data_IF_375815480588
#
_entry.id   IF_375815480588
#
_cell.length_a   1.000
_cell.length_b   1.000
_cell.length_c   1.000
_cell.angle_alpha   90.00
_cell.angle_beta   90.00
_cell.angle_gamma   90.00
#
_symmetry.space_group_name_H-M   'P 1'
#
loop_
_entity.id
_entity.type
_entity.pdbx_description
1 polymer ?
#
# COMPACT_ATOMS: atom_id res chain seq x y z
N UNK A 1 18.92 -11.19 9.56
CA UNK A 1 17.77 -11.57 9.97
C UNK A 1 16.32 -11.67 8.58
N UNK A 2 15.85 -12.38 8.28
CA UNK A 2 15.03 -12.41 7.36
C UNK A 2 13.79 -11.32 7.11
N UNK A 3 13.28 -10.25 5.95
CA UNK A 3 13.07 -8.98 5.67
C UNK A 3 11.73 -9.43 5.02
N UNK A 4 10.24 -8.96 5.30
CA UNK A 4 9.36 -9.04 4.55
C UNK A 4 8.60 -8.09 4.16
N UNK A 5 8.73 -7.24 3.15
CA UNK A 5 8.36 -6.14 2.50
C UNK A 5 6.88 -6.62 1.92
N UNK A 6 6.13 -5.36 2.40
CA UNK A 6 4.88 -5.72 1.63
C UNK A 6 3.85 -4.26 0.89
N UNK A 7 3.39 -3.53 0.25
CA UNK A 7 2.79 -2.37 -0.01
C UNK A 7 0.67 -2.89 0.36
N UNK A 8 0.40 -2.05 0.84
CA UNK A 8 -0.86 -2.04 0.89
C UNK A 8 -1.81 -1.35 -0.08
N UNK A 9 -2.72 -1.62 -0.84
CA UNK A 9 -3.00 -0.87 -2.17
C UNK A 9 -4.62 -0.92 -1.90
N UNK A 10 -4.90 -1.18 -1.03
CA UNK A 10 -6.79 -0.79 -0.81
C UNK A 10 -6.81 0.54 -0.35
N UNK A 11 -7.97 0.75 -1.28
CA UNK A 11 -8.50 2.51 -0.99
C UNK A 11 -7.70 3.39 -2.69
N UNK A 12 -6.54 2.45 -3.63
CA UNK A 12 -6.35 3.06 -4.61
C UNK A 12 -7.83 2.99 -5.86
N UNK A 13 -8.58 1.97 -5.74
CA UNK A 13 -9.98 1.90 -6.44
C UNK A 13 -10.93 2.37 -6.30
N UNK A 14 -11.21 3.60 -7.19
CA UNK A 14 -12.20 3.90 -6.91
C UNK A 14 -13.82 3.16 -6.57
N UNK A 15 -13.62 2.26 -7.40
CA UNK A 15 -14.72 1.67 -7.39
C UNK A 15 -14.58 0.48 -6.11
N UNK A 16 -13.74 0.34 -5.21
CA UNK A 16 -13.51 -0.04 -3.92
C UNK A 16 -13.90 0.70 -2.93
N UNK A 17 -13.80 2.11 -3.04
CA UNK A 17 -13.56 3.53 -2.09
C UNK A 17 -15.00 3.92 -2.42
N UNK A 18 -14.37 5.04 -2.81
CA UNK A 18 -15.20 6.05 -4.00
C UNK A 18 -13.87 7.34 -4.55
N UNK A 19 -14.05 8.01 -5.69
CA UNK A 19 -13.62 8.80 -6.50
C UNK A 19 -12.73 9.72 -5.55
N UNK A 20 -13.66 10.25 -5.19
CA UNK A 20 -12.76 11.48 -4.12
C UNK A 20 -11.69 10.93 -2.95
N UNK A 21 -11.82 9.81 -2.45
CA UNK A 21 -11.23 9.07 -1.18
C UNK A 21 -9.67 8.57 -1.62
N UNK A 22 -10.40 7.52 -3.27
CA UNK A 22 -8.94 7.28 -3.98
C UNK A 22 -8.01 8.10 -4.74
N UNK A 23 -8.80 9.28 -5.03
CA UNK A 23 -7.81 10.35 -5.03
C UNK A 23 -6.82 10.88 -4.36
N UNK A 24 -7.43 11.86 -3.11
CA UNK A 24 -7.20 12.63 -1.78
C UNK A 24 -6.43 11.77 -0.76
N UNK A 25 -7.07 10.30 -0.75
CA UNK A 25 -6.36 9.47 0.43
C UNK A 25 -5.89 8.52 -0.14
N UNK A 26 -6.42 7.46 -0.94
CA UNK A 26 -5.64 5.87 -1.58
C UNK A 26 -5.33 5.51 -0.60
N UNK A 27 -4.23 4.57 -0.83
CA UNK A 27 -3.76 3.46 0.27
C UNK A 27 -2.95 4.33 1.10
N UNK A 28 -3.47 5.23 2.16
CA UNK A 28 -2.86 6.11 2.85
C UNK A 28 -2.09 5.37 3.88
N UNK A 29 -0.88 6.32 4.88
CA UNK A 29 -0.02 5.81 5.70
C UNK A 29 -1.52 5.08 6.97
N UNK A 30 -0.76 4.32 7.47
CA UNK A 30 -1.62 3.88 8.65
C UNK A 30 -2.77 3.23 8.50
N UNK A 31 -3.21 3.20 7.39
CA UNK A 31 -4.55 2.63 6.91
C UNK A 31 -4.77 1.13 7.46
N UNK A 32 -4.00 0.82 7.04
CA UNK A 32 -3.28 -0.77 7.23
C UNK A 32 -3.89 -1.21 8.95
N UNK A 33 -2.94 -0.73 9.42
CA UNK A 33 -3.33 -0.77 10.82
C UNK A 33 -4.72 -1.09 11.39
N UNK A 34 -6.18 -0.43 11.23
CA UNK A 34 -7.21 -0.80 10.92
C UNK A 34 -7.61 -2.39 10.20
N UNK A 35 -7.11 -3.04 9.31
CA UNK A 35 -7.21 -4.01 8.80
C UNK A 35 -6.71 -5.04 9.89
N UNK A 36 -5.34 -4.88 10.11
CA UNK A 36 -4.43 -5.69 11.15
C UNK A 36 -5.37 -6.01 12.77
N UNK A 37 -6.10 -4.96 13.44
CA UNK A 37 -7.01 -4.67 14.48
C UNK A 37 -8.44 -5.09 14.08
N UNK A 38 -8.81 -5.38 12.91
CA UNK A 38 -10.26 -5.26 12.16
C UNK A 38 -11.13 -4.05 13.29
N UNK A 39 -10.26 -3.15 13.12
CA UNK A 39 -11.30 -2.16 13.96
C UNK A 39 -11.53 -0.83 12.90
N UNK A 40 -11.97 -0.71 12.10
CA UNK A 40 -12.22 0.20 10.91
C UNK A 40 -13.15 1.29 11.81
N UNK A 41 -12.95 2.07 13.04
CA UNK A 41 -13.30 3.25 13.60
C UNK A 41 -12.66 3.85 12.54
N UNK A 42 -13.58 5.20 12.12
CA UNK A 42 -13.08 5.87 11.40
C UNK A 42 -12.61 6.70 11.94
N UNK A 43 -11.27 6.94 12.47
CA UNK A 43 -10.44 8.12 12.77
C UNK A 43 -10.59 9.74 12.50
N UNK A 44 -10.95 9.43 11.25
CA UNK A 44 -11.33 10.82 10.58
C UNK A 44 -12.12 10.62 9.52
N UNK A 45 -13.71 11.07 10.12
CA UNK A 45 -14.86 10.76 9.77
C UNK A 45 -15.28 11.70 8.20
N UNK A 46 -14.44 13.30 8.51
CA UNK A 46 -14.46 13.95 7.52
C UNK A 46 -13.63 13.38 5.90
N UNK A 47 -12.41 12.84 6.25
CA UNK A 47 -11.87 12.23 5.32
C UNK A 47 -12.12 11.11 4.61
N UNK A 48 -13.17 9.72 5.39
CA UNK A 48 -13.47 8.31 5.05
C UNK A 48 -14.83 8.35 5.24
N UNK A 49 -15.97 8.84 5.01
CA UNK A 49 -16.84 8.14 5.55
C UNK A 49 -17.60 6.99 4.07
N UNK A 50 -16.89 7.45 3.17
CA UNK A 50 -17.12 6.50 1.80
C UNK A 50 -15.64 5.42 1.61
N UNK A 51 -14.98 5.66 2.77
CA UNK A 51 -13.88 4.36 2.52
C UNK A 51 -14.16 3.14 3.27
N UNK A 52 -15.08 2.72 4.00
CA UNK A 52 -15.59 1.41 5.00
C UNK A 52 -16.48 1.62 4.80
N UNK A 53 -17.32 1.07 3.75
CA UNK A 53 -18.98 0.95 3.23
C UNK A 53 -19.28 -0.58 3.42
N UNK A 54 -21.00 -0.83 3.27
CA UNK A 54 -21.30 -1.62 2.99
C UNK A 54 -21.02 -2.81 1.90
N UNK A 55 -21.03 -2.74 0.43
CA UNK A 55 -20.47 -2.52 -0.63
C UNK A 55 -19.28 -3.10 -0.20
N UNK A 56 -18.08 -2.88 0.25
CA UNK A 56 -16.97 -2.89 0.03
C UNK A 56 -16.55 -4.13 1.34
N UNK A 57 -17.74 -4.64 2.59
CA UNK A 57 -17.69 -4.97 3.73
C UNK A 57 -16.79 -6.94 3.15
N UNK A 58 -17.11 -7.64 1.87
CA UNK A 58 -17.03 -8.67 2.08
C UNK A 58 -15.43 -8.44 1.79
N UNK A 59 -15.04 -8.03 0.36
CA UNK A 59 -13.12 -8.24 0.22
C UNK A 59 -12.44 -6.97 1.35
N UNK A 60 -12.74 -6.53 2.30
CA UNK A 60 -12.34 -5.58 3.38
C UNK A 60 -11.89 -6.94 4.21
N UNK A 61 -13.19 -7.46 4.89
CA UNK A 61 -13.28 -8.78 5.64
C UNK A 61 -12.42 -9.55 5.10
N UNK A 62 -12.08 -10.61 4.12
CA UNK A 62 -11.21 -11.02 3.74
C UNK A 62 -9.53 -10.78 3.33
N UNK A 63 -9.49 -9.26 3.16
CA UNK A 63 -8.17 -9.07 3.12
C UNK A 63 -7.82 -8.84 4.69
N UNK A 64 -8.53 -8.42 6.12
CA UNK A 64 -7.94 -8.54 7.22
C UNK A 64 -7.69 -9.95 7.20
N UNK A 65 -8.30 -10.96 7.12
CA UNK A 65 -8.48 -12.31 7.76
C UNK A 65 -7.00 -12.72 7.08
N UNK A 66 -6.58 -12.26 5.40
CA UNK A 66 -5.19 -12.79 5.18
C UNK A 66 -4.62 -12.48 6.03
N UNK A 67 -4.52 -10.66 6.29
CA UNK A 67 -3.55 -9.96 6.66
C UNK A 67 -3.17 -10.43 8.22
N UNK A 68 -4.33 -10.78 8.74
CA UNK A 68 -3.91 -11.13 10.47
C UNK A 68 -3.59 -12.62 10.33
N UNK A 69 -3.54 -13.47 9.84
CA UNK A 69 -2.81 -15.16 9.39
C UNK A 69 -1.71 -14.76 8.96
N UNK A 70 -0.70 -14.15 8.00
CA UNK A 70 0.44 -14.16 7.83
C UNK A 70 0.77 -13.21 9.15
N UNK A 71 0.27 -11.89 9.59
CA UNK A 71 1.26 -11.07 10.63
C UNK A 71 1.19 -12.24 12.04
N UNK A 72 0.03 -13.01 12.04
CA UNK A 72 -0.15 -13.73 13.70
C UNK A 72 1.12 -15.18 13.59
N UNK A 73 1.19 -15.39 11.84
CA UNK A 73 2.37 -16.85 12.07
C UNK A 73 3.89 -15.41 12.19
N UNK A 74 3.68 -14.24 11.22
CA UNK A 74 5.24 -13.98 11.30
C UNK A 74 5.32 -13.74 13.29
N UNK A 75 4.71 -13.37 13.75
CA UNK A 75 5.04 -12.92 15.01
C UNK A 75 4.77 -14.09 16.03
N UNK A 76 4.41 -15.48 15.75
CA UNK A 76 4.46 -16.68 16.50
C UNK A 76 5.33 -16.91 16.04
N UNK A 77 6.28 -17.89 14.64
CA UNK A 77 7.24 -18.45 14.28
C UNK A 77 8.28 -17.57 13.53
N UNK A 78 8.36 -16.26 13.42
CA UNK A 78 9.41 -15.40 12.81
C UNK A 78 9.30 -15.70 10.99
N UNK A 79 8.07 -16.31 10.78
CA UNK A 79 7.57 -16.28 9.06
C UNK A 79 6.07 -16.23 9.24
N UNK A 80 5.93 -15.27 7.96
CA UNK A 80 4.39 -15.19 7.77
C UNK A 80 3.80 -16.31 7.26
N UNK A 81 4.65 -17.22 6.49
CA UNK A 81 3.88 -18.16 5.55
C UNK A 81 3.02 -19.20 6.25
N UNK A 82 1.29 -19.34 5.61
CA UNK A 82 0.91 -19.84 5.98
C UNK A 82 -0.13 -20.75 5.09
N UNK A 83 -0.57 -22.11 5.28
CA UNK A 83 -0.62 -23.31 4.31
C UNK A 83 -2.08 -22.71 3.85
N UNK A 84 -2.05 -22.87 2.29
CA UNK A 84 -3.61 -22.15 1.93
C UNK A 84 -3.44 -20.86 1.69
N UNK A 85 -2.12 -19.96 1.81
CA UNK A 85 -2.05 -18.64 1.53
C UNK A 85 -0.98 -18.80 -0.05
N UNK A 86 -0.61 -17.69 -0.36
CA UNK A 86 0.99 -17.37 -1.09
C UNK A 86 1.65 -17.55 -0.19
N UNK A 87 2.65 -17.56 -0.93
CA UNK A 87 4.08 -17.98 -0.11
C UNK A 87 4.45 -16.42 -0.01
N UNK A 88 4.79 -15.69 0.94
CA UNK A 88 5.50 -14.27 1.36
C UNK A 88 7.18 -14.42 0.97
N UNK A 89 7.77 -14.48 0.10
CA UNK A 89 9.19 -14.65 -0.08
C UNK A 89 10.07 -13.29 0.65
N UNK A 90 11.01 -13.69 1.68
CA UNK A 90 11.49 -12.97 1.72
C UNK A 90 12.54 -11.69 0.88
N UNK A 91 12.33 -10.22 1.35
CA UNK A 91 12.89 -9.02 0.38
C UNK A 91 14.20 -9.63 -0.23
N UNK A 92 14.47 -9.45 -1.31
CA UNK A 92 15.75 -9.48 -2.12
C UNK A 92 15.95 -8.41 -3.03
N UNK A 93 17.08 -7.68 -3.26
CA UNK A 93 17.48 -6.56 -4.25
C UNK A 93 17.46 -6.98 -5.15
N UNK A 94 17.58 -7.95 -6.09
CA UNK A 94 17.88 -8.64 -7.16
C UNK A 94 16.68 -7.94 -7.83
N UNK A 95 17.29 -7.70 -9.24
CA UNK A 95 15.59 -7.46 -10.11
C UNK A 95 15.71 -8.30 -10.60
N UNK A 96 13.60 -8.09 -10.90
CA UNK A 96 12.99 -8.92 -11.42
C UNK A 96 12.53 -10.14 -10.33
N UNK A 97 13.08 -10.47 -9.22
CA UNK A 97 12.60 -10.93 -8.71
C UNK A 97 11.36 -10.76 -7.33
N UNK A 98 10.66 -11.70 -6.98
CA UNK A 98 9.79 -11.59 -6.41
C UNK A 98 10.40 -10.65 -4.79
N UNK A 99 9.87 -10.17 -4.88
CA UNK A 99 10.15 -9.40 -3.25
C UNK A 99 9.36 -8.49 -2.41
N UNK A 100 8.36 -8.14 -3.02
CA UNK A 100 7.15 -7.56 -2.06
C UNK A 100 5.69 -7.84 -2.21
N UNK A 101 4.66 -8.82 -1.34
CA UNK A 101 4.12 -8.73 -0.89
C UNK A 101 3.14 -7.53 -1.28
N UNK A 102 2.12 -7.62 -2.14
CA UNK A 102 0.96 -6.69 -2.30
C UNK A 102 -0.28 -6.99 -1.85
N UNK A 103 -0.68 -6.10 -1.10
CA UNK A 103 -2.17 -6.19 -0.60
C UNK A 103 -2.92 -6.01 -0.77
N UNK A 104 -4.20 -5.93 -1.62
CA UNK A 104 -5.24 -5.45 -1.90
C UNK A 104 -6.66 -6.22 -1.80
N UNK A 105 -8.08 -5.59 -2.26
CA UNK A 105 -9.03 -6.04 -2.06
C UNK A 105 -10.25 -5.31 -3.41
N UNK A 106 -10.91 -5.96 -4.38
CA UNK A 106 -12.08 -5.35 -4.70
C UNK A 106 -13.13 -5.84 -3.56
N UNK A 107 -14.37 -4.81 -4.14
CA UNK A 107 -15.49 -4.93 -2.84
C UNK A 107 -16.10 -6.37 -2.63
N UNK A 108 -15.55 -7.62 -2.91
CA UNK A 108 -15.89 -8.61 -3.18
C UNK A 108 -14.78 -9.27 -2.55
N UNK A 109 -13.55 -9.81 -3.20
CA UNK A 109 -12.95 -10.95 -2.97
C UNK A 109 -11.09 -9.81 -2.67
N UNK A 110 -10.53 -10.50 -1.58
CA UNK A 110 -8.86 -9.84 -1.56
C UNK A 110 -8.03 -10.75 -2.41
N UNK A 111 -6.71 -10.29 -2.71
CA UNK A 111 -5.67 -10.63 -2.98
C UNK A 111 -4.46 -10.64 -2.17
N UNK A 112 -3.60 -11.06 -2.06
CA UNK A 112 -2.52 -11.24 -2.11
C UNK A 112 -1.47 -11.87 -2.69
N UNK A 113 -0.45 -11.37 -2.92
CA UNK A 113 0.08 -11.97 -4.26
C UNK A 113 1.63 -11.09 -4.64
N UNK A 114 2.56 -12.02 -4.42
CA UNK A 114 4.28 -11.31 -4.65
C UNK A 114 4.45 -10.70 -5.89
N UNK A 115 5.14 -9.22 -6.12
CA UNK A 115 5.90 -8.58 -7.09
C UNK A 115 7.16 -8.54 -7.06
N UNK A 116 7.95 -8.28 -8.42
CA UNK A 116 9.23 -7.93 -8.46
C UNK A 116 9.39 -6.64 -8.65
N UNK A 117 8.22 -5.57 -8.47
CA UNK A 117 8.42 -4.45 -8.89
C UNK A 117 8.77 -3.76 -7.25
N UNK A 118 9.57 -2.62 -7.45
CA UNK A 118 9.97 -1.71 -7.16
C UNK A 118 10.07 -0.81 -7.72
N UNK A 119 9.84 0.73 -7.09
CA UNK A 119 10.06 1.90 -7.89
C UNK A 119 11.52 2.66 -7.24
N UNK A 120 12.30 3.20 -8.41
CA UNK A 120 13.30 3.65 -7.93
C UNK A 120 12.95 5.09 -7.66
N UNK A 121 13.65 5.86 -6.85
CA UNK A 121 13.25 7.40 -7.12
C UNK A 121 13.11 8.33 -8.17
N UNK A 122 14.59 7.51 -9.23
CA UNK A 122 14.49 8.23 -10.47
C UNK A 122 13.29 7.75 -11.31
N UNK A 123 12.82 6.43 -11.34
CA UNK A 123 11.54 6.10 -11.76
C UNK A 123 10.32 6.71 -11.42
N UNK A 124 10.02 7.26 -9.93
CA UNK A 124 8.93 8.02 -9.50
C UNK A 124 8.78 9.39 -9.70
N UNK A 125 10.31 9.96 -10.43
CA UNK A 125 10.31 11.27 -10.78
C UNK A 125 10.35 11.17 -11.85
N UNK A 126 10.81 10.35 -12.92
CA UNK A 126 10.34 10.17 -14.37
C UNK A 126 8.60 10.13 -14.45
N UNK A 127 8.26 9.35 -13.50
CA UNK A 127 6.75 9.21 -13.88
C UNK A 127 5.65 10.54 -13.73
N UNK A 128 6.11 10.91 -12.55
CA UNK A 128 5.51 12.05 -11.54
C UNK A 128 5.69 13.22 -12.97
N UNK A 129 7.12 13.67 -13.76
CA UNK A 129 7.13 14.29 -14.49
C UNK A 129 6.27 13.90 -16.00
N UNK A 130 6.11 12.88 -15.92
CA UNK A 130 4.92 12.43 -17.39
C UNK A 130 3.99 12.84 -17.08
N UNK A 131 3.59 12.57 -15.88
CA UNK A 131 1.91 12.87 -15.79
C UNK A 131 1.24 14.33 -15.50
N UNK A 132 2.63 15.15 -14.80
CA UNK A 132 2.37 16.38 -14.55
C UNK A 132 3.05 17.24 -15.13
N UNK A 133 1.82 18.50 -15.19
CA UNK A 133 2.11 19.69 -16.40
C UNK A 133 3.52 20.02 -15.82
N UNK A 134 4.25 21.39 -16.62
CA UNK A 134 5.51 22.01 -16.43
C UNK A 134 5.26 22.90 -14.51
N UNK A 135 3.72 23.34 -14.50
CA UNK A 135 3.89 23.83 -13.20
C UNK A 135 3.30 23.51 -12.09
N UNK A 136 2.60 22.25 -12.54
CA UNK A 136 2.23 21.78 -11.63
C UNK A 136 3.68 20.58 -11.09
N UNK A 137 4.46 19.90 -11.77
CA UNK A 137 5.75 19.33 -11.34
C UNK A 137 6.89 20.15 -10.62
N UNK A 138 7.00 21.51 -10.79
CA UNK A 138 7.47 22.79 -10.49
C UNK A 138 7.38 22.88 -8.73
N UNK A 139 5.88 23.02 -8.54
CA UNK A 139 5.30 22.92 -7.27
C UNK A 139 5.52 21.97 -6.92
N UNK A 140 5.27 20.85 -6.91
CA UNK A 140 5.61 19.54 -6.13
C UNK A 140 6.95 19.37 -5.91
N UNK A 141 8.34 19.82 -6.83
CA UNK A 141 9.57 19.42 -6.66
C UNK A 141 9.79 21.20 -5.50
N UNK A 142 9.68 21.94 -5.60
CA UNK A 142 10.36 23.21 -4.85
C UNK A 142 9.34 23.93 -3.52
N UNK A 143 8.21 23.26 -3.66
CA UNK A 143 7.17 23.42 -2.26
C UNK A 143 6.98 22.23 -1.32
N UNK A 144 6.61 20.91 -2.00
CA UNK A 144 5.94 19.88 -1.29
C UNK A 144 7.48 18.91 -0.70
N UNK A 145 8.25 18.71 -1.97
CA UNK A 145 9.04 17.48 -2.17
C UNK A 145 10.45 18.57 -1.28
N UNK A 146 10.82 19.38 -1.11
CA UNK A 146 11.89 20.54 -1.28
C UNK A 146 12.46 20.02 0.31
N UNK A 147 14.00 19.54 0.36
CA UNK A 147 14.90 19.63 1.86
C UNK A 147 14.08 17.95 2.23
N UNK A 148 13.18 17.34 1.53
CA UNK A 148 13.13 15.67 1.66
C UNK A 148 14.39 15.01 1.55
N UNK A 149 14.45 13.91 2.58
CA UNK A 149 15.74 13.01 2.37
C UNK A 149 15.79 12.39 1.46
N UNK A 150 14.60 11.81 0.73
CA UNK A 150 14.73 11.11 -0.76
C UNK A 150 15.30 12.09 -1.98
N UNK A 151 15.11 13.20 -2.04
CA UNK A 151 15.27 13.76 -3.14
C UNK A 151 16.63 13.89 -2.99
N UNK A 152 17.16 14.25 -4.82
CA UNK A 152 18.66 13.94 -4.65
C UNK A 152 19.54 14.31 -4.39
N UNK A 153 19.16 15.97 -4.34
CA UNK A 153 19.98 17.21 -3.59
C UNK A 153 20.72 16.82 -2.54
N UNK A 154 19.82 16.18 -1.56
CA UNK A 154 20.10 16.28 -0.35
C UNK A 154 20.61 14.59 0.52
N UNK A 155 21.12 13.74 -0.76
CA UNK A 155 21.60 12.72 -0.64
C UNK A 155 23.34 12.63 -0.78
N UNK A 156 23.84 13.99 -0.11
CA UNK A 156 25.26 13.61 0.01
C UNK A 156 25.80 13.03 1.39
#
# INVERSE_FOLDING_TARGET
QPVYAYRFLWGTDPAVTDAAYSTYVGAAHGVSKDFLRESYKNENPELSPNAIRTENKAGRKELTSIMQKYVGAFLSNGSPNVTGLNTWSTWNAAAGVNKIMLFNATAKKASAVMSPQMYSDEETFAQLKAEANEDEYRILMEVMFKNRFFMPENKE
#
